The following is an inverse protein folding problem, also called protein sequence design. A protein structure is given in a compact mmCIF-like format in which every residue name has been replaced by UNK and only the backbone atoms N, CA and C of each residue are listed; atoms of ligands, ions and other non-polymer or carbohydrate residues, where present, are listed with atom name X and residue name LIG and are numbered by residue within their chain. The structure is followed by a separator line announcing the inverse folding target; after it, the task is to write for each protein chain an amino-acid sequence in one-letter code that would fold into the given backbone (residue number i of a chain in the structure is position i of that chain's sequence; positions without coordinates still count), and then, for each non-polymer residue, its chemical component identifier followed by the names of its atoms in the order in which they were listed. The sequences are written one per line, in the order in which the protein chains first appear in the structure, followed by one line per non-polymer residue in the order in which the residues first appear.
data_IF_466828883312
#
_entry.id   IF_466828883312
#
_cell.length_a   1.000
_cell.length_b   1.000
_cell.length_c   1.000
_cell.angle_alpha   90.00
_cell.angle_beta   90.00
_cell.angle_gamma   90.00
#
_symmetry.space_group_name_H-M   'P 1'
#
loop_
_entity.id
_entity.type
_entity.pdbx_description
1 polymer ?
#
# COMPACT_ATOMS: atom_id res chain seq x y z
N UNK A 1 5.55 0.60 3.22
CA UNK A 1 6.44 -0.45 3.75
C UNK A 1 7.03 -1.62 2.40
N UNK A 2 8.30 -2.15 2.68
CA UNK A 2 8.35 -3.23 2.09
C UNK A 2 7.78 -4.24 2.95
N UNK A 3 6.51 -4.96 2.24
CA UNK A 3 6.22 -6.07 2.99
C UNK A 3 6.90 -6.92 4.29
N UNK A 4 6.63 -6.97 5.87
CA UNK A 4 7.30 -7.91 5.69
C UNK A 4 6.91 -9.26 5.62
N UNK A 5 6.67 -9.76 4.86
CA UNK A 5 6.71 -10.97 4.13
C UNK A 5 7.24 -11.15 3.02
N UNK A 6 7.94 -12.62 3.06
CA UNK A 6 8.63 -13.02 1.58
C UNK A 6 7.31 -13.45 0.39
N UNK A 7 8.01 -13.04 -0.49
CA UNK A 7 6.89 -13.53 -1.58
C UNK A 7 6.74 -14.58 -1.69
N UNK A 8 7.04 -15.92 -1.34
CA UNK A 8 6.73 -17.21 -1.39
C UNK A 8 7.42 -17.70 0.07
N UNK A 9 6.56 -18.82 0.86
CA UNK A 9 6.44 -19.61 1.80
C UNK A 9 8.13 -20.77 1.87
N UNK A 10 8.02 -21.38 0.54
CA UNK A 10 8.92 -22.12 0.32
C UNK A 10 9.45 -21.90 -0.56
N UNK A 11 10.81 -22.07 -1.13
CA UNK A 11 11.65 -21.80 -2.34
C UNK A 11 11.75 -23.18 -2.95
N UNK A 12 10.67 -23.94 -3.10
CA UNK A 12 10.21 -25.08 -3.93
C UNK A 12 8.99 -25.24 -4.84
N UNK A 13 9.25 -26.16 -5.82
CA UNK A 13 7.96 -26.29 -6.55
C UNK A 13 6.54 -27.05 -5.84
N UNK A 14 6.58 -26.93 -5.01
CA UNK A 14 5.87 -27.30 -3.78
C UNK A 14 4.46 -25.67 -3.24
N UNK A 15 5.49 -24.70 -3.73
CA UNK A 15 4.70 -23.78 -3.64
C UNK A 15 4.13 -23.04 -4.76
N UNK A 16 3.23 -22.43 -4.94
CA UNK A 16 2.43 -22.28 -6.15
C UNK A 16 2.86 -20.74 -6.67
N UNK A 17 3.12 -20.10 -5.51
CA UNK A 17 3.61 -18.48 -5.55
C UNK A 17 5.34 -18.63 -5.99
N UNK A 18 5.65 -19.65 -5.58
CA UNK A 18 7.03 -19.93 -5.75
C UNK A 18 6.83 -20.11 -7.79
N UNK A 19 6.42 -21.13 -7.98
CA UNK A 19 6.08 -22.01 -9.07
C UNK A 19 5.80 -20.71 -9.94
N UNK A 20 4.48 -19.90 -10.03
CA UNK A 20 4.63 -18.76 -10.86
C UNK A 20 5.70 -18.29 -10.92
N UNK A 21 6.40 -17.64 -10.08
CA UNK A 21 7.69 -16.68 -9.69
C UNK A 21 8.59 -17.47 -10.65
N UNK A 22 9.00 -18.67 -10.92
CA UNK A 22 9.73 -19.18 -11.91
C UNK A 22 9.25 -19.81 -13.41
N UNK A 23 8.15 -19.88 -13.22
CA UNK A 23 7.57 -19.61 -14.52
C UNK A 23 7.68 -18.41 -15.34
N UNK A 24 7.38 -17.18 -14.82
CA UNK A 24 7.18 -16.03 -15.31
C UNK A 24 9.18 -16.04 -15.56
N UNK A 25 10.12 -15.76 -14.72
CA UNK A 25 11.31 -15.86 -15.09
C UNK A 25 11.86 -16.30 -16.29
N UNK A 26 11.47 -17.79 -16.11
CA UNK A 26 11.93 -18.15 -17.47
C UNK A 26 11.16 -17.84 -18.47
N UNK A 27 9.88 -16.68 -18.69
CA UNK A 27 9.13 -16.25 -19.91
C UNK A 27 8.71 -17.68 -20.18
N UNK A 28 8.27 -18.40 -19.51
CA UNK A 28 6.95 -19.24 -19.52
C UNK A 28 5.66 -18.58 -19.65
N UNK A 29 5.78 -17.59 -18.44
CA UNK A 29 4.71 -16.87 -18.73
C UNK A 29 4.43 -14.99 -18.47
N UNK A 30 3.77 -14.47 -19.32
CA UNK A 30 3.89 -12.98 -19.62
C UNK A 30 3.11 -12.47 -18.01
N UNK A 31 2.76 -13.56 -17.21
CA UNK A 31 1.99 -12.39 -15.94
C UNK A 31 2.88 -12.28 -14.99
N UNK A 32 3.12 -10.83 -14.56
CA UNK A 32 4.11 -10.66 -13.55
C UNK A 32 3.30 -11.33 -12.27
N UNK A 33 4.01 -12.16 -11.26
CA UNK A 33 3.38 -12.43 -10.04
C UNK A 33 2.90 -11.44 -9.18
N UNK A 34 1.98 -11.94 -8.27
CA UNK A 34 1.38 -10.94 -7.61
C UNK A 34 1.87 -9.60 -6.49
N UNK A 35 3.19 -10.34 -5.83
CA UNK A 35 4.08 -9.72 -5.06
C UNK A 35 4.76 -8.68 -5.71
N UNK A 36 4.94 -8.67 -6.86
CA UNK A 36 6.05 -8.26 -8.07
C UNK A 36 5.29 -7.11 -9.01
N UNK A 37 3.99 -7.10 -8.76
CA UNK A 37 3.48 -6.09 -9.77
C UNK A 37 3.57 -4.64 -9.43
N UNK A 38 4.15 -4.21 -7.92
CA UNK A 38 4.72 -3.10 -7.20
C UNK A 38 5.75 -2.75 -7.97
N UNK A 39 6.57 -3.34 -8.33
CA UNK A 39 7.88 -2.82 -9.02
C UNK A 39 7.84 -2.62 -10.31
N UNK A 40 9.21 -1.73 -10.94
CA UNK A 40 9.13 -1.07 -11.43
C UNK A 40 9.39 -2.00 -13.04
N UNK A 41 9.31 -1.97 -14.01
CA UNK A 41 9.79 -2.85 -15.47
C UNK A 41 11.20 -2.95 -14.93
N UNK A 42 11.83 -1.96 -14.79
CA UNK A 42 13.19 -2.10 -14.62
C UNK A 42 14.34 -2.77 -13.81
N UNK A 43 13.32 -2.80 -12.84
CA UNK A 43 13.71 -3.81 -11.49
C UNK A 43 13.25 -5.37 -11.72
N UNK A 44 12.32 -5.15 -12.51
CA UNK A 44 11.53 -6.83 -12.48
C UNK A 44 12.62 -7.49 -13.13
N UNK A 45 13.09 -6.94 -14.88
CA UNK A 45 14.40 -7.34 -15.40
C UNK A 45 15.15 -8.01 -14.44
N UNK A 46 15.92 -6.96 -13.73
CA UNK A 46 17.11 -7.02 -12.24
C UNK A 46 16.79 -8.49 -11.80
N UNK A 47 15.69 -8.63 -11.29
CA UNK A 47 15.44 -9.88 -10.16
C UNK A 47 15.06 -10.90 -11.37
N UNK A 48 14.82 -11.52 -12.29
CA UNK A 48 14.74 -12.20 -13.09
C UNK A 48 16.00 -13.00 -13.45
N UNK A 49 17.03 -11.78 -13.62
CA UNK A 49 18.66 -12.44 -13.61
C UNK A 49 19.43 -12.56 -12.44
N UNK A 50 18.46 -12.05 -11.10
CA UNK A 50 19.32 -12.40 -9.65
C UNK A 50 19.21 -13.50 -9.03
N UNK A 51 17.75 -13.55 -9.18
CA UNK A 51 16.91 -14.69 -8.24
C UNK A 51 16.59 -15.72 -9.42
N UNK A 52 17.98 -16.12 -10.02
CA UNK A 52 18.21 -17.77 -10.22
C UNK A 52 17.77 -18.60 -9.66
N UNK A 53 17.01 -19.90 -9.63
CA UNK A 53 17.88 -20.92 -8.68
C UNK A 53 18.98 -21.37 -8.76
N UNK A 54 19.41 -21.60 -9.84
CA UNK A 54 20.62 -21.79 -10.28
C UNK A 54 21.80 -21.32 -10.16
N UNK A 55 22.92 -21.56 -9.13
CA UNK A 55 24.03 -20.09 -8.95
C UNK A 55 24.74 -19.62 -9.95
N UNK A 56 24.99 -21.05 -10.66
CA UNK A 56 25.90 -20.68 -11.80
C UNK A 56 25.32 -19.33 -12.95
N UNK A 57 23.65 -19.61 -13.21
CA UNK A 57 23.10 -18.52 -13.82
C UNK A 57 23.37 -17.13 -13.51
N UNK A 58 23.46 -16.73 -11.90
CA UNK A 58 22.87 -16.28 -10.95
C UNK A 58 23.88 -14.66 -12.09
N UNK A 59 23.56 -13.49 -12.06
CA UNK A 59 24.49 -12.26 -12.23
C UNK A 59 25.32 -11.93 -11.10
N UNK A 60 26.16 -11.35 -11.57
CA UNK A 60 26.96 -10.84 -9.88
C UNK A 60 26.73 -9.66 -9.27
N UNK A 61 26.59 -9.22 -8.59
CA UNK A 61 26.52 -8.55 -7.43
C UNK A 61 26.72 -7.09 -7.89
N UNK A 62 27.41 -6.63 -8.66
CA UNK A 62 28.21 -5.43 -9.38
C UNK A 62 26.83 -5.17 -9.81
N UNK A 63 25.67 -5.80 -10.85
CA UNK A 63 25.59 -5.32 -11.81
C UNK A 63 24.50 -4.46 -11.39
N UNK A 64 23.27 -4.77 -9.40
CA UNK A 64 22.58 -3.71 -9.15
C UNK A 64 23.07 -2.46 -8.93
N UNK A 65 24.24 -2.19 -9.62
CA UNK A 65 24.76 -0.90 -9.22
C UNK A 65 23.74 0.16 -10.71
N UNK A 66 23.50 -0.29 -11.81
CA UNK A 66 22.91 -0.46 -12.71
C UNK A 66 21.78 0.11 -12.28
N UNK A 67 21.10 -0.01 -11.46
CA UNK A 67 19.62 0.56 -10.78
C UNK A 67 19.74 0.76 -9.84
N UNK A 68 20.46 1.46 -8.91
CA UNK A 68 20.22 1.78 -8.17
C UNK A 68 19.66 3.50 -7.72
N UNK A 69 19.80 4.08 -9.01
CA UNK A 69 19.48 5.29 -9.32
C UNK A 69 18.29 5.42 -9.97
N UNK A 70 17.57 4.30 -10.35
CA UNK A 70 16.27 4.00 -10.69
C UNK A 70 15.29 4.33 -10.06
N UNK A 71 14.17 4.88 -10.34
CA UNK A 71 12.38 4.19 -9.57
C UNK A 71 12.27 2.91 -9.61
N UNK A 72 12.44 2.46 -8.29
CA UNK A 72 12.13 1.23 -7.67
C UNK A 72 10.57 0.11 -8.03
N UNK A 73 9.46 1.56 -7.95
CA UNK A 73 8.07 1.36 -7.41
C UNK A 73 7.58 1.92 -8.54
N UNK A 74 6.45 1.35 -8.69
CA UNK A 74 5.19 1.86 -9.88
C UNK A 74 4.58 2.91 -9.48
N UNK A 75 3.98 2.21 -8.04
CA UNK A 75 3.22 2.99 -7.30
C UNK A 75 3.59 3.83 -6.15
N UNK A 76 3.64 5.03 -6.09
CA UNK A 76 3.33 6.32 -5.03
C UNK A 76 2.89 5.10 -3.56
N UNK A 77 3.67 4.97 -3.01
CA UNK A 77 3.24 4.33 -1.29
C UNK A 77 2.47 5.58 -1.02
N UNK A 78 1.27 5.49 -0.84
CA UNK A 78 0.37 6.34 -0.25
C UNK A 78 0.61 5.96 1.20
N UNK A 79 1.46 6.69 2.04
CA UNK A 79 1.90 6.60 2.88
C UNK A 79 0.21 7.57 3.66
N UNK A 80 -0.98 7.08 3.95
CA UNK A 80 -1.83 7.20 5.15
C UNK A 80 -0.92 7.81 6.19
N UNK A 81 -1.09 9.30 6.06
CA UNK A 81 -1.04 10.03 7.58
C UNK A 81 -1.26 9.35 8.67
N UNK A 82 -0.81 8.22 9.61
CA UNK A 82 -0.68 7.50 10.21
C UNK A 82 -1.22 8.89 11.48
N UNK A 83 -2.76 9.38 11.86
CA UNK A 83 -2.87 10.23 12.77
C UNK A 83 -2.92 9.63 13.73
N UNK A 84 -1.33 9.64 14.36
CA UNK A 84 -1.61 9.73 15.81
C UNK A 84 -2.48 10.32 16.85
N UNK A 85 -3.55 9.49 16.98
CA UNK A 85 -4.52 10.07 18.13
C UNK A 85 -3.70 9.75 19.78
N UNK A 86 -3.16 10.84 19.98
CA UNK A 86 -3.40 10.59 21.07
C UNK A 86 -4.78 10.30 22.01
N UNK A 87 -5.00 9.91 22.79
CA UNK A 87 -6.26 9.83 23.77
C UNK A 87 -6.73 10.82 24.14
N UNK A 88 -7.26 11.97 24.08
CA UNK A 88 -7.63 13.11 24.31
C UNK A 88 -7.77 12.90 25.59
N UNK A 89 -7.14 12.74 26.92
CA UNK A 89 -7.44 13.32 28.46
C UNK A 89 -8.49 14.43 28.44
N UNK A 90 -10.71 13.76 28.54
CA UNK A 90 -11.03 14.40 28.54
C UNK A 90 -11.20 15.67 28.96
N UNK A 91 -11.16 17.10 28.33
CA UNK A 91 -11.18 18.24 28.77
C UNK A 91 -12.70 18.66 29.51
N UNK A 92 -12.49 18.87 30.82
CA UNK A 92 -13.64 19.09 31.80
C UNK A 92 -14.95 19.78 30.99
N UNK A 93 -16.34 19.31 31.34
CA UNK A 93 -17.48 20.23 30.59
C UNK A 93 -17.35 21.25 31.50
N UNK A 94 -17.70 21.79 30.75
CA UNK A 94 -18.23 23.34 31.41
C UNK A 94 -19.76 23.19 31.63
N UNK A 95 -20.26 23.37 32.56
CA UNK A 95 -22.21 23.50 33.14
C UNK A 95 -22.78 24.28 31.97
N UNK A 96 -23.54 24.03 31.43
CA UNK A 96 -24.44 24.66 30.88
C UNK A 96 -25.85 25.35 31.26
N UNK A 97 -25.72 26.78 31.09
CA UNK A 97 -26.18 27.72 31.51
C UNK A 97 -27.76 27.79 31.02
N UNK A 98 -28.82 27.88 31.99
CA UNK A 98 -30.11 27.73 31.38
C UNK A 98 -30.62 28.82 31.42
N UNK A 99 -30.83 29.13 30.02
CA UNK A 99 -31.55 30.54 29.55
C UNK A 99 -33.08 29.88 28.93
N UNK A 100 -34.10 30.29 30.25
CA UNK A 100 -35.63 30.04 29.72
C UNK A 100 -35.53 31.88 29.81
N UNK A 101 -37.07 32.02 28.63
CA UNK A 101 -37.15 33.34 28.10
C UNK A 101 -36.74 34.05 27.34
N UNK A 102 -37.31 33.69 26.20
CA UNK A 102 -37.67 34.96 25.53
C UNK A 102 -38.78 34.38 24.58
N UNK A 103 -40.38 34.63 24.71
CA UNK A 103 -41.17 34.89 23.62
C UNK A 103 -41.01 35.65 22.79
N UNK A 104 -41.08 36.06 21.61
CA UNK A 104 -41.82 36.57 20.33
C UNK A 104 -41.71 35.61 19.27
N UNK A 105 -42.91 36.54 18.03
CA UNK A 105 -43.69 36.79 17.83
C UNK A 105 -44.60 35.85 16.63
N UNK A 106 -45.83 36.70 16.89
CA UNK A 106 -46.39 35.72 15.91
C UNK A 106 -46.29 35.81 14.52
N UNK A 107 -46.51 35.10 13.51
CA UNK A 107 -46.80 35.21 11.84
C UNK A 107 -47.52 34.18 11.13
N UNK A 108 -49.06 34.57 10.99
CA UNK A 108 -49.78 33.54 10.40
C UNK A 108 -50.64 34.14 9.63
N UNK A 109 -50.27 33.98 8.24
CA UNK A 109 -50.38 34.56 6.94
C UNK A 109 -52.42 34.49 6.89
N UNK A 110 -52.61 35.34 6.29
CA UNK A 110 -54.02 36.01 5.46
C UNK A 110 -53.98 34.90 4.07
N UNK A 111 -54.91 34.64 4.08
CA UNK A 111 -55.88 34.31 3.21
C UNK A 111 -57.26 33.68 3.29
N UNK A 112 -58.50 34.07 2.66
CA UNK A 112 -58.85 34.69 1.53
C UNK A 112 -60.07 35.04 1.70
N UNK A 113 -60.74 36.21 1.10
CA UNK A 113 -62.06 36.46 1.03
C UNK A 113 -62.59 35.64 -0.20
#
# INVERSE_FOLDING_TARGET
ALSCKFPWDKADITDNRFTEFIQWQKRKSTRIPKDFKKFSQRLLRMFRRMMDPKPSKRYPITEVNKYLNDRWLILRIQRKPQKMEYPSLDAPKEPEENQDMKVKDVKEHRVQE
#
